data_IF_797429117683
#
_entry.id   IF_797429117683
#
_cell.length_a   1.000
_cell.length_b   1.000
_cell.length_c   1.000
_cell.angle_alpha   90.00
_cell.angle_beta   90.00
_cell.angle_gamma   90.00
#
_symmetry.space_group_name_H-M   'P 1'
#
loop_
_entity.id
_entity.type
_entity.pdbx_description
1 polymer ?
#
# COMPACT_ATOMS: atom_id res chain seq x y z
N UNK A 1 -91.15 -48.53 25.32
CA UNK A 1 -89.97 -49.87 25.28
C UNK A 1 -89.14 -49.38 23.71
N UNK A 2 -87.77 -48.99 23.91
CA UNK A 2 -87.02 -48.41 22.81
C UNK A 2 -87.14 -46.68 22.88
N UNK A 3 -86.27 -45.91 22.27
CA UNK A 3 -84.44 -46.60 21.89
C UNK A 3 -84.37 -45.67 21.27
N UNK A 4 -83.83 -44.28 21.26
CA UNK A 4 -83.44 -43.27 20.62
C UNK A 4 -81.87 -43.28 20.95
N UNK A 5 -80.96 -42.78 19.70
CA UNK A 5 -80.01 -42.93 19.47
C UNK A 5 -78.65 -41.88 19.78
N UNK A 6 -77.49 -42.02 19.95
CA UNK A 6 -76.08 -41.08 20.16
C UNK A 6 -76.66 -39.75 19.55
N UNK A 7 -76.32 -38.27 20.15
CA UNK A 7 -75.06 -38.18 20.10
C UNK A 7 -74.59 -37.23 18.73
N UNK A 8 -74.03 -36.05 19.16
CA UNK A 8 -73.40 -34.72 19.67
C UNK A 8 -73.15 -33.73 17.94
N UNK A 9 -73.25 -32.62 18.67
CA UNK A 9 -73.34 -31.49 19.73
C UNK A 9 -72.54 -31.18 20.28
N UNK A 10 -71.65 -29.97 20.62
CA UNK A 10 -71.70 -28.82 20.03
C UNK A 10 -70.10 -28.59 18.95
N UNK A 11 -69.57 -26.84 18.80
CA UNK A 11 -69.87 -25.47 19.07
C UNK A 11 -69.26 -24.98 18.05
N UNK A 12 -69.51 -23.93 17.57
CA UNK A 12 -70.38 -22.44 17.29
C UNK A 12 -69.19 -21.17 17.75
N UNK A 13 -69.09 -20.18 17.25
CA UNK A 13 -69.28 -18.52 17.53
C UNK A 13 -67.77 -18.34 17.83
N UNK A 14 -66.85 -16.95 17.68
CA UNK A 14 -67.47 -15.72 16.79
C UNK A 14 -66.37 -15.15 15.95
N UNK A 15 -66.05 -14.57 15.25
CA UNK A 15 -67.27 -13.94 14.36
C UNK A 15 -65.92 -13.47 12.92
N UNK A 16 -65.76 -12.20 12.20
CA UNK A 16 -66.47 -10.96 12.29
C UNK A 16 -66.06 -10.44 10.64
N UNK A 17 -66.18 -8.99 11.39
CA UNK A 17 -65.82 -7.89 9.52
C UNK A 17 -65.23 -6.61 10.07
N UNK A 18 -64.42 -6.29 9.79
CA UNK A 18 -63.83 -4.89 10.00
C UNK A 18 -63.08 -4.92 8.72
N UNK A 19 -63.21 -4.13 7.60
CA UNK A 19 -63.36 -3.20 6.74
C UNK A 19 -62.26 -2.08 5.87
N UNK A 20 -62.55 -1.72 4.87
CA UNK A 20 -61.23 -1.06 3.80
C UNK A 20 -60.20 -0.04 4.64
N UNK A 21 -59.08 0.30 4.35
CA UNK A 21 -58.37 1.06 4.45
C UNK A 21 -57.50 0.58 3.59
N UNK A 22 -56.74 1.01 2.52
CA UNK A 22 -55.85 1.85 0.94
C UNK A 22 -54.45 2.44 2.26
N UNK A 23 -53.89 1.37 2.29
CA UNK A 23 -52.59 1.72 2.29
C UNK A 23 -51.49 0.93 1.02
N UNK A 24 -50.56 1.51 0.03
CA UNK A 24 -49.86 1.30 -0.43
C UNK A 24 -48.98 0.24 -0.10
N UNK A 25 -48.25 -1.08 -0.68
CA UNK A 25 -47.07 -1.70 -0.82
C UNK A 25 -47.01 -1.64 -1.91
N UNK A 26 -46.09 -1.72 -2.56
CA UNK A 26 -45.40 -1.56 -4.03
C UNK A 26 -44.65 -2.91 -3.98
N UNK A 27 -44.83 -3.39 -5.42
CA UNK A 27 -44.58 -4.67 -5.51
C UNK A 27 -43.18 -4.64 -6.27
N UNK A 28 -42.24 -4.34 -5.09
CA UNK A 28 -41.20 -4.22 -5.28
C UNK A 28 -39.76 -5.31 -5.28
N UNK A 29 -40.43 -5.96 -6.80
CA UNK A 29 -39.16 -6.25 -7.58
C UNK A 29 -38.83 -5.51 -8.15
N UNK A 30 -37.74 -4.74 -7.34
CA UNK A 30 -37.14 -3.69 -8.11
C UNK A 30 -35.74 -4.53 -8.86
N UNK A 31 -35.69 -4.10 -9.58
CA UNK A 31 -34.36 -4.93 -10.31
C UNK A 31 -32.95 -4.57 -9.17
N UNK A 32 -32.52 -5.63 -8.47
CA UNK A 32 -30.95 -5.48 -8.15
C UNK A 32 -30.15 -5.26 -9.62
N UNK A 33 -30.26 -3.76 -9.63
CA UNK A 33 -29.03 -3.51 -10.32
C UNK A 33 -27.55 -3.37 -9.60
N UNK A 34 -26.99 -4.34 -9.95
CA UNK A 34 -25.74 -4.50 -9.11
C UNK A 34 -24.82 -3.38 -9.64
N UNK A 35 -24.94 -2.24 -9.26
CA UNK A 35 -23.56 -1.31 -10.07
C UNK A 35 -22.53 -1.63 -9.43
N UNK A 36 -22.20 -2.48 -9.25
CA UNK A 36 -20.49 -3.54 -9.16
C UNK A 36 -19.87 -2.84 -10.53
N UNK A 37 -19.44 -1.95 -9.85
CA UNK A 37 -17.92 -1.87 -10.52
C UNK A 37 -16.81 -2.09 -9.17
N UNK A 38 -16.77 -3.25 -9.99
CA UNK A 38 -15.17 -3.80 -9.07
C UNK A 38 -14.39 -2.60 -9.09
N UNK A 39 -13.72 -2.58 -7.64
CA UNK A 39 -12.73 -1.39 -7.41
C UNK A 39 -11.46 -1.43 -8.29
N UNK A 40 -11.20 -0.68 -9.49
CA UNK A 40 -10.55 -1.17 -9.97
C UNK A 40 -8.80 -0.50 -9.95
N UNK A 41 -7.90 -0.95 -9.24
CA UNK A 41 -7.03 -0.24 -9.13
C UNK A 41 -6.16 -0.33 -10.11
N UNK A 42 -5.92 -0.87 -11.00
CA UNK A 42 -5.00 -0.89 -12.38
C UNK A 42 -4.30 0.41 -12.49
N UNK A 43 -5.03 1.44 -12.97
CA UNK A 43 -4.91 2.71 -13.10
C UNK A 43 -3.85 3.28 -11.77
N UNK A 44 -4.23 2.95 -10.59
CA UNK A 44 -3.57 3.37 -9.13
C UNK A 44 -2.19 2.57 -9.18
N UNK A 45 -2.39 1.51 -9.50
CA UNK A 45 -0.85 0.28 -9.35
C UNK A 45 0.13 0.58 -10.53
N UNK A 46 -0.40 1.04 -11.64
CA UNK A 46 0.47 1.98 -12.78
C UNK A 46 0.85 3.27 -12.11
N UNK A 47 0.28 3.82 -11.65
CA UNK A 47 0.71 5.38 -11.43
C UNK A 47 1.56 5.25 -10.38
N UNK A 48 1.53 4.37 -9.33
CA UNK A 48 2.18 3.92 -8.17
C UNK A 48 3.93 3.29 -8.69
N UNK A 49 3.88 2.46 -9.34
CA UNK A 49 4.79 2.13 -10.29
C UNK A 49 5.49 2.92 -11.10
N UNK A 50 4.69 3.81 -11.57
CA UNK A 50 5.53 5.09 -12.66
C UNK A 50 6.27 5.80 -11.79
N UNK A 51 5.37 6.76 -10.33
CA UNK A 51 5.85 7.22 -9.58
C UNK A 51 7.45 7.14 -8.59
N UNK A 52 7.21 5.73 -8.16
CA UNK A 52 8.87 4.85 -7.88
C UNK A 52 9.63 4.78 -8.81
N UNK A 53 9.43 4.33 -10.08
CA UNK A 53 10.21 4.22 -11.17
C UNK A 53 10.73 5.69 -11.66
N UNK A 54 9.74 6.50 -12.20
CA UNK A 54 10.43 8.20 -11.75
C UNK A 54 11.62 8.46 -10.43
N UNK A 55 10.96 8.12 -9.33
CA UNK A 55 11.89 8.97 -8.20
C UNK A 55 13.07 8.08 -8.17
N UNK A 56 13.10 6.93 -8.80
CA UNK A 56 14.63 6.43 -8.96
C UNK A 56 15.31 6.43 -10.08
N UNK A 57 14.96 7.09 -11.67
CA UNK A 57 15.65 7.81 -12.65
C UNK A 57 16.22 9.00 -12.29
N UNK A 58 14.96 9.83 -11.71
CA UNK A 58 15.37 11.27 -11.04
C UNK A 58 16.57 11.71 -10.07
N UNK A 59 16.92 10.45 -9.72
CA UNK A 59 17.73 10.29 -8.44
C UNK A 59 19.17 10.22 -9.05
N UNK A 60 19.96 11.21 -8.34
CA UNK A 60 21.52 11.33 -8.54
C UNK A 60 22.14 10.59 -8.16
N UNK A 61 23.10 10.01 -8.78
CA UNK A 61 24.07 9.03 -7.99
C UNK A 61 24.09 7.78 -8.92
N UNK A 62 24.45 6.66 -7.68
CA UNK A 62 24.53 5.17 -8.10
C UNK A 62 23.06 4.39 -7.77
N UNK A 63 22.97 2.83 -8.51
CA UNK A 63 21.42 2.51 -7.85
C UNK A 63 21.19 2.07 -6.44
N UNK A 64 20.14 2.66 -6.20
CA UNK A 64 19.87 2.41 -4.45
C UNK A 64 20.20 0.87 -4.17
N UNK A 65 20.29 0.20 -3.06
CA UNK A 65 20.76 -1.07 -2.48
C UNK A 65 19.21 -1.77 -2.81
N UNK A 66 19.60 -3.14 -2.65
CA UNK A 66 18.34 -3.93 -2.87
C UNK A 66 17.36 -3.85 -1.91
N UNK A 67 17.69 -4.00 -1.01
CA UNK A 67 16.79 -4.48 -0.13
C UNK A 67 15.42 -2.81 0.52
N UNK A 68 16.20 -1.32 -0.48
CA UNK A 68 15.77 -0.19 -0.61
C UNK A 68 14.34 -0.72 -1.70
N UNK A 69 14.91 -1.22 -2.97
CA UNK A 69 13.65 -1.18 -4.20
C UNK A 69 13.05 -1.85 -3.97
N UNK A 70 13.09 -3.48 -3.32
CA UNK A 70 12.00 -4.67 -2.59
C UNK A 70 11.31 -3.78 -1.81
N UNK A 71 11.82 -3.26 -0.85
CA UNK A 71 10.74 -2.35 0.39
C UNK A 71 9.78 -1.19 -0.83
N UNK A 72 10.34 -0.71 -1.44
CA UNK A 72 9.83 0.31 -2.13
C UNK A 72 8.41 -0.18 -3.31
N UNK A 73 9.10 -1.15 -3.94
CA UNK A 73 8.17 -1.93 -4.72
C UNK A 73 7.06 -2.88 -4.30
N UNK A 74 7.25 -3.21 -3.27
CA UNK A 74 6.42 -4.78 -2.33
C UNK A 74 5.46 -3.92 -1.83
N UNK A 75 5.68 -3.02 -0.52
CA UNK A 75 5.52 -2.11 0.83
C UNK A 75 5.20 -0.61 0.53
N UNK A 76 5.96 0.04 -0.11
CA UNK A 76 5.45 1.43 -0.15
C UNK A 76 4.58 1.67 -1.47
N UNK A 77 4.28 0.67 -2.36
CA UNK A 77 3.65 0.75 -3.90
C UNK A 77 2.24 0.45 -3.08
N UNK A 78 1.97 -0.54 -2.60
CA UNK A 78 0.97 -0.14 -1.84
C UNK A 78 0.51 0.73 -1.29
N UNK A 79 0.87 1.49 -0.03
CA UNK A 79 1.31 2.99 0.27
C UNK A 79 0.31 3.34 -0.83
N UNK A 80 1.18 4.01 -1.96
CA UNK A 80 1.17 5.03 -3.07
C UNK A 80 -0.33 4.24 -4.05
N UNK A 81 -0.68 3.25 -4.35
CA UNK A 81 -1.84 2.63 -4.73
C UNK A 81 -2.95 3.30 -3.46
N UNK A 82 -2.80 3.13 -1.89
CA UNK A 82 -4.12 3.62 -1.59
C UNK A 82 -3.87 5.27 -1.53
N UNK A 83 -2.73 5.66 -1.46
CA UNK A 83 -2.58 7.46 -1.38
C UNK A 83 -3.86 7.72 -2.76
N UNK A 84 -2.89 6.96 -4.12
CA UNK A 84 -3.77 7.53 -5.43
C UNK A 84 -5.41 7.05 -5.56
N UNK A 85 -5.50 6.12 -5.39
CA UNK A 85 -7.05 5.68 -5.03
C UNK A 85 -8.09 6.53 -3.74
N UNK A 86 -7.60 7.09 -3.24
CA UNK A 86 -8.35 7.65 -1.99
C UNK A 86 -8.08 9.47 -2.26
N UNK A 87 -7.44 10.05 -2.87
CA UNK A 87 -7.07 11.62 -2.85
C UNK A 87 -6.36 11.76 -3.86
N UNK A 88 -5.85 10.52 -4.70
CA UNK A 88 -5.81 11.25 -6.37
C UNK A 88 -4.45 12.00 -6.42
N UNK A 89 -3.68 11.52 -8.10
CA UNK A 89 -2.41 12.18 -7.97
C UNK A 89 -2.06 13.39 -7.44
N UNK A 90 -2.50 14.41 -7.34
CA UNK A 90 -2.20 16.25 -7.04
C UNK A 90 -2.45 16.39 -5.63
N UNK A 91 -2.74 14.89 -4.85
CA UNK A 91 -3.46 15.24 -3.57
C UNK A 91 -2.08 15.35 -2.89
N UNK A 92 -1.81 16.25 -1.26
CA UNK A 92 -1.02 16.44 -0.53
C UNK A 92 -0.40 15.02 0.20
N UNK A 93 -1.48 13.95 0.39
CA UNK A 93 -0.86 12.24 0.73
C UNK A 93 0.07 11.92 -0.06
N UNK A 94 -0.80 11.73 -1.42
CA UNK A 94 0.21 11.52 -2.38
C UNK A 94 1.68 12.06 -2.61
N UNK A 95 1.95 13.24 -2.88
CA UNK A 95 2.97 14.06 -2.78
C UNK A 95 4.17 13.82 -1.58
N UNK A 96 3.53 13.58 -0.54
CA UNK A 96 3.87 13.66 0.63
C UNK A 96 4.72 11.92 0.63
N UNK A 97 3.81 10.76 0.15
CA UNK A 97 4.47 9.61 -0.49
C UNK A 97 5.39 9.26 -0.92
N UNK A 98 5.45 10.23 -2.35
CA UNK A 98 6.23 10.02 -2.81
C UNK A 98 7.66 11.01 -2.68
N UNK A 99 7.45 12.28 -1.97
CA UNK A 99 8.85 12.82 -1.54
C UNK A 99 9.43 11.94 -0.26
N UNK A 100 8.85 10.95 0.04
CA UNK A 100 9.73 10.38 1.32
C UNK A 100 10.67 8.84 0.55
N UNK A 101 10.16 8.67 -0.83
CA UNK A 101 11.18 7.79 -1.61
C UNK A 101 11.79 8.86 -2.26
N UNK A 102 12.13 10.09 -2.07
CA UNK A 102 13.25 10.80 -2.68
C UNK A 102 14.04 10.72 -1.22
N UNK A 103 13.49 11.08 -0.58
CA UNK A 103 14.28 11.33 0.93
C UNK A 103 15.05 9.77 1.14
N UNK A 104 14.78 8.85 0.98
CA UNK A 104 15.03 7.37 1.08
C UNK A 104 16.13 7.11 0.43
N UNK A 105 16.19 7.21 -1.35
CA UNK A 105 17.52 7.48 -2.35
C UNK A 105 18.15 8.37 -1.86
N UNK A 106 17.82 9.50 -1.57
CA UNK A 106 18.96 10.77 -1.02
C UNK A 106 19.75 10.16 -0.05
N UNK A 107 19.01 9.12 1.07
CA UNK A 107 19.90 8.83 2.35
C UNK A 107 20.51 7.83 2.16
N UNK A 108 20.06 7.03 1.09
CA UNK A 108 21.75 6.12 0.60
C UNK A 108 22.75 6.35 -0.07
N UNK A 109 22.49 7.77 -0.93
CA UNK A 109 23.19 7.88 -1.90
C UNK A 109 24.95 8.17 -1.06
N UNK A 110 26.24 7.95 -1.97
CA UNK A 110 27.83 7.87 -1.67
C UNK A 110 27.72 9.15 -0.37
N UNK A 111 28.95 9.18 0.23
CA UNK A 111 28.78 10.41 1.27
C UNK A 111 30.53 11.12 1.16
N UNK A 112 30.45 11.81 0.46
CA UNK A 112 31.33 12.53 -0.39
C UNK A 112 31.90 13.43 0.51
N UNK A 113 31.23 14.52 1.39
CA UNK A 113 31.83 15.75 2.46
C UNK A 113 31.74 15.12 3.99
N UNK A 114 31.90 15.75 4.67
CA UNK A 114 31.98 15.59 5.97
C UNK A 114 30.35 16.90 6.20
N UNK A 115 29.89 17.79 5.12
CA UNK A 115 28.85 18.42 5.57
C UNK A 115 27.79 17.59 5.12
N UNK A 116 27.82 16.56 4.42
CA UNK A 116 27.05 15.40 3.57
C UNK A 116 26.56 14.84 4.52
N UNK A 117 27.87 14.20 5.81
CA UNK A 117 27.79 13.08 6.95
C UNK A 117 26.63 13.71 8.07
N UNK A 118 27.45 15.13 7.74
CA UNK A 118 26.22 15.52 9.11
C UNK A 118 25.10 15.77 8.95
N UNK A 119 24.38 16.14 7.90
CA UNK A 119 23.44 16.87 7.27
C UNK A 119 22.47 15.41 6.94
N UNK A 120 22.99 14.39 6.58
CA UNK A 120 22.53 12.93 7.17
C UNK A 120 22.19 12.37 8.24
N UNK A 121 23.05 12.80 9.11
CA UNK A 121 22.38 12.56 10.58
C UNK A 121 21.60 12.97 11.29
N UNK A 122 21.63 14.02 10.78
CA UNK A 122 20.41 15.62 11.04
C UNK A 122 18.77 14.72 10.36
N UNK A 123 18.93 14.10 9.13
CA UNK A 123 17.78 14.15 8.74
C UNK A 123 16.82 12.61 8.80
N UNK A 124 18.20 11.54 9.07
CA UNK A 124 17.47 10.50 9.75
C UNK A 124 16.38 9.85 10.57
N UNK A 125 16.37 10.43 11.93
CA UNK A 125 15.50 10.59 12.67
C UNK A 125 13.94 11.25 12.50
N UNK A 126 14.22 12.25 11.48
CA UNK A 126 12.68 12.42 10.72
C UNK A 126 12.16 11.36 10.07
N UNK A 127 13.43 11.03 9.06
CA UNK A 127 13.06 10.22 7.83
C UNK A 127 12.24 9.07 8.39
N UNK A 128 13.30 8.13 9.74
CA UNK A 128 12.62 7.16 9.96
C UNK A 128 10.76 7.67 10.58
N UNK A 129 10.55 8.58 11.31
CA UNK A 129 9.42 9.07 12.13
C UNK A 129 8.15 8.87 10.63
N UNK A 130 8.41 10.05 9.32
CA UNK A 130 7.62 10.10 8.34
C UNK A 130 7.55 8.45 7.48
N UNK A 131 8.38 7.61 7.66
CA UNK A 131 8.04 6.62 7.58
C UNK A 131 7.14 5.36 8.26
N UNK A 132 7.55 5.48 9.78
CA UNK A 132 6.59 4.77 10.59
C UNK A 132 5.63 5.16 10.27
N UNK A 133 4.88 6.82 9.97
CA UNK A 133 3.70 7.62 9.36
C UNK A 133 2.79 6.65 8.08
N UNK A 134 3.99 7.01 7.39
CA UNK A 134 3.06 6.43 6.17
C UNK A 134 3.13 4.85 5.97
N UNK A 135 4.00 3.94 6.55
CA UNK A 135 3.67 2.62 6.61
C UNK A 135 2.63 1.92 7.49
N UNK A 136 2.19 2.80 8.28
CA UNK A 136 0.98 3.11 9.37
C UNK A 136 -0.58 2.93 8.30
N UNK A 137 0.05 4.11 7.61
CA UNK A 137 -1.75 4.60 6.52
C UNK A 137 -1.33 3.75 5.55
N UNK A 138 -0.40 2.73 5.00
CA UNK A 138 -0.32 1.67 3.72
C UNK A 138 -0.11 0.74 4.58
N UNK A 139 -0.80 0.29 5.59
CA UNK A 139 -1.13 -1.14 6.26
C UNK A 139 -0.07 -1.91 6.04
N UNK A 140 1.43 -1.47 5.94
CA UNK A 140 2.31 -2.42 6.13
C UNK A 140 2.20 -2.97 7.14
N UNK A 141 2.99 -3.98 7.71
CA UNK A 141 2.85 -4.71 8.87
C UNK A 141 4.21 -4.14 9.81
N UNK A 142 4.21 -4.58 10.91
CA UNK A 142 5.22 -4.05 11.92
C UNK A 142 6.56 -4.58 11.94
N UNK A 143 6.40 -6.29 11.45
CA UNK A 143 7.49 -7.00 11.37
C UNK A 143 8.44 -7.06 9.94
N UNK A 144 7.88 -6.67 8.65
CA UNK A 144 8.38 -5.94 7.62
C UNK A 144 9.13 -5.12 7.74
N UNK A 145 8.57 -3.81 8.48
CA UNK A 145 8.87 -2.65 8.87
C UNK A 145 10.06 -2.28 9.48
N UNK A 146 10.29 -2.97 10.58
CA UNK A 146 11.36 -3.48 11.54
C UNK A 146 11.70 -4.13 11.22
N UNK A 147 12.27 -5.13 10.10
CA UNK A 147 13.05 -5.86 9.64
C UNK A 147 14.13 -4.45 8.42
N UNK A 148 12.76 -3.66 7.60
CA UNK A 148 13.50 -3.25 6.76
C UNK A 148 13.96 -1.74 7.47
N UNK A 149 13.24 -1.36 8.56
CA UNK A 149 14.26 -0.64 9.45
C UNK A 149 15.69 -0.99 10.11
N UNK A 150 15.76 -1.91 10.46
CA UNK A 150 17.28 -2.68 10.74
C UNK A 150 18.19 -2.16 9.81
N UNK A 151 17.96 -2.80 7.99
CA UNK A 151 18.28 -2.75 7.56
C UNK A 151 18.95 -1.55 7.25
N UNK A 152 18.24 -0.43 6.95
CA UNK A 152 18.63 0.87 6.94
C UNK A 152 19.11 1.31 7.70
N UNK A 153 18.97 1.25 9.04
CA UNK A 153 19.86 1.41 9.89
C UNK A 153 21.57 0.90 9.62
N UNK A 154 21.11 -0.24 9.73
CA UNK A 154 22.45 -0.62 9.67
C UNK A 154 23.55 0.10 8.54
N UNK A 155 22.80 -0.20 7.22
CA UNK A 155 22.99 0.90 6.02
C UNK A 155 23.77 2.10 6.13
N UNK A 156 22.92 2.99 7.31
CA UNK A 156 23.16 4.33 8.03
C UNK A 156 24.02 4.61 8.62
N UNK A 157 24.29 3.77 9.65
CA UNK A 157 25.34 3.19 10.53
C UNK A 157 27.05 3.06 9.66
N UNK A 158 27.05 2.47 8.53
CA UNK A 158 27.98 1.97 8.20
C UNK A 158 28.29 3.20 7.31
N UNK A 159 27.61 4.42 7.14
CA UNK A 159 27.76 6.05 6.47
C UNK A 159 28.19 6.65 7.65
N UNK A 160 27.99 6.58 8.71
CA UNK A 160 27.72 7.93 9.34
C UNK A 160 29.19 7.83 10.20
N UNK A 161 29.60 6.71 10.84
CA UNK A 161 31.07 6.31 11.01
C UNK A 161 32.36 7.32 11.01
N UNK A 162 32.42 8.32 11.58
CA UNK A 162 33.44 9.23 11.40
C UNK A 162 34.96 8.88 10.37
N UNK A 163 35.03 7.58 11.29
CA UNK A 163 36.25 7.00 10.82
C UNK A 163 36.52 6.27 9.38
N UNK A 164 35.31 5.94 9.08
CA UNK A 164 35.26 5.55 7.41
C UNK A 164 35.57 6.83 6.34
N UNK A 165 36.51 6.25 5.96
CA UNK A 165 36.77 7.44 4.48
C UNK A 165 35.80 7.78 3.54
N UNK A 166 35.62 9.14 3.36
CA UNK A 166 34.66 9.66 2.51
C UNK A 166 34.34 8.59 1.19
N UNK A 167 33.53 8.61 0.46
CA UNK A 167 33.57 8.10 -0.84
C UNK A 167 33.95 9.26 -1.83
N UNK A 168 34.44 8.54 -2.44
CA UNK A 168 35.83 8.96 -4.01
C UNK A 168 34.43 10.34 -4.87
N UNK A 169 35.13 11.56 -4.47
CA UNK A 169 34.59 12.35 -5.39
C UNK A 169 34.52 11.39 -6.94
N UNK A 170 33.86 10.33 -7.53
CA UNK A 170 34.14 9.74 -9.04
C UNK A 170 32.90 9.42 -9.39
N UNK A 171 32.36 9.72 -10.37
CA UNK A 171 30.66 9.66 -10.65
C UNK A 171 30.60 8.05 -11.24
N UNK A 172 31.77 7.58 -11.59
CA UNK A 172 31.87 6.11 -12.12
C UNK A 172 32.45 4.91 -11.46
N UNK A 173 33.07 5.31 -10.10
CA UNK A 173 33.53 4.56 -9.47
C UNK A 173 32.42 3.59 -8.27
N UNK A 174 32.84 2.36 -8.31
CA UNK A 174 31.86 1.19 -7.56
C UNK A 174 32.16 1.29 -6.02
N UNK A 175 32.30 2.51 -5.39
CA UNK A 175 32.36 2.53 -3.95
C UNK A 175 31.66 1.48 -3.10
N UNK A 176 32.20 0.82 -2.75
CA UNK A 176 32.24 -0.83 -1.51
C UNK A 176 30.22 -0.70 -0.97
N UNK A 177 29.57 -0.70 -1.75
CA UNK A 177 28.43 -0.69 -2.28
C UNK A 177 27.43 -2.03 -3.10
N UNK A 178 26.93 -3.13 -2.18
CA UNK A 178 26.78 -4.38 -2.72
C UNK A 178 26.11 -3.64 -4.56
N UNK A 179 27.01 -4.19 -5.10
CA UNK A 179 27.38 -3.83 -6.84
C UNK A 179 26.07 -4.83 -7.54
N UNK A 180 24.76 -4.16 -7.05
CA UNK A 180 23.48 -4.55 -8.55
C UNK A 180 23.86 -3.80 -9.82
N UNK A 181 24.56 -4.82 -10.10
CA UNK A 181 24.54 -4.33 -11.64
C UNK A 181 23.21 -4.21 -11.87
N UNK A 182 22.65 -3.06 -13.13
CA UNK A 182 21.74 -2.83 -13.85
C UNK A 182 21.22 -4.07 -14.84
N UNK A 183 22.35 -5.07 -14.83
CA UNK A 183 22.08 -6.47 -15.85
C UNK A 183 21.51 -7.66 -14.79
N UNK A 184 21.98 -7.58 -13.47
CA UNK A 184 21.69 -8.55 -12.59
C UNK A 184 20.21 -9.65 -13.12
N UNK A 185 20.08 -10.85 -14.02
CA UNK A 185 19.08 -10.79 -14.26
C UNK A 185 17.48 -11.16 -13.31
N UNK A 186 18.22 -11.15 -11.77
CA UNK A 186 17.26 -10.80 -10.75
C UNK A 186 16.50 -9.72 -10.02
N UNK A 187 17.45 -8.77 -10.95
CA UNK A 187 17.20 -6.96 -10.71
C UNK A 187 16.14 -6.71 -11.61
N UNK A 188 16.32 -7.46 -12.87
CA UNK A 188 15.30 -6.98 -13.70
C UNK A 188 13.77 -8.08 -13.72
N UNK A 189 14.36 -9.04 -13.56
CA UNK A 189 13.12 -10.34 -12.93
C UNK A 189 11.96 -10.05 -11.91
N UNK A 190 12.61 -9.44 -11.03
CA UNK A 190 11.90 -8.57 -10.04
C UNK A 190 11.72 -7.25 -10.49
N UNK A 191 11.60 -6.70 -11.38
CA UNK A 191 11.16 -5.41 -12.12
C UNK A 191 10.12 -6.19 -12.89
N UNK A 192 10.43 -7.40 -13.95
CA UNK A 192 9.21 -7.91 -15.08
C UNK A 192 8.24 -8.81 -14.11
N UNK A 193 8.49 -9.42 -13.12
CA UNK A 193 7.71 -10.32 -11.94
C UNK A 193 6.36 -8.76 -11.28
N UNK A 194 7.31 -7.68 -11.01
CA UNK A 194 6.78 -6.54 -10.27
C UNK A 194 5.03 -6.07 -10.83
N UNK A 195 5.79 -5.55 -12.38
CA UNK A 195 4.89 -5.59 -13.53
C UNK A 195 3.94 -7.15 -14.30
N UNK A 196 4.47 -7.93 -13.75
CA UNK A 196 4.19 -9.29 -14.26
C UNK A 196 2.76 -10.09 -13.52
N UNK A 197 3.28 -10.14 -12.22
CA UNK A 197 2.45 -10.33 -11.04
C UNK A 197 0.89 -9.43 -10.58
N UNK A 198 -0.08 -10.16 -11.61
CA UNK A 198 -1.46 -10.24 -10.95
C UNK A 198 -1.97 -8.98 -10.75
N UNK A 199 -2.48 -8.14 -11.25
CA UNK A 199 -2.66 -6.64 -10.93
C UNK A 199 -4.37 -6.85 -10.79
N UNK A 200 -4.91 -7.74 -10.61
CA UNK A 200 -6.52 -8.43 -10.53
C UNK A 200 -6.75 -9.30 -9.26
N UNK A 201 -5.74 -9.84 -8.87
CA UNK A 201 -5.72 -10.55 -7.56
C UNK A 201 -5.56 -9.64 -6.10
N UNK A 202 -6.94 -9.75 -5.92
CA UNK A 202 -7.29 -9.05 -4.51
C UNK A 202 -6.31 -8.01 -3.77
N UNK A 203 -6.33 -7.07 -3.80
CA UNK A 203 -5.50 -6.20 -2.23
C UNK A 203 -7.14 -5.88 -1.43
N UNK A 204 -6.67 -7.80 -0.68
CA UNK A 204 -7.49 -7.73 0.85
C UNK A 204 -6.92 -6.92 1.81
N UNK A 205 -7.78 -6.04 2.41
CA UNK A 205 -7.29 -4.67 3.37
C UNK A 205 -7.65 -5.57 4.07
#
# INVERSE_FOLDING_TARGET
MGGLISRRSTRSIHDGQISARNVFSIDCRAAVTESENPVSYKADITAAGDAIRRAIADADGPLPPHFLVEFLMSQWRRYLVLAHHRHGADSPEWREAVDLIRRLLFSVLPVTTVQERQALAKSVPQLITDLRKGAALGTIDAITLDIFLKQLGNFHFNKLDPQRPLDPVNPNEPSNTITMDVRDPRYRAILDQLDGVDGVEHIDM
#
